data_IF_673760642346
#
_entry.id   IF_673760642346
#
_cell.length_a   1.000
_cell.length_b   1.000
_cell.length_c   1.000
_cell.angle_alpha   90.00
_cell.angle_beta   90.00
_cell.angle_gamma   90.00
#
_symmetry.space_group_name_H-M   'P 1'
#
loop_
_entity.id
_entity.type
_entity.pdbx_description
1 polymer ?
#
# COMPACT_ATOMS: atom_id res chain seq x y z
N UNK A 1 -1.14 -31.63 13.68
CA UNK A 1 -0.10 -30.66 13.20
C UNK A 1 -0.23 -29.99 11.62
N UNK A 2 -0.98 -30.43 10.67
CA UNK A 2 -1.23 -29.88 9.05
C UNK A 2 -2.75 -28.75 9.38
N UNK A 3 -3.40 -28.79 10.25
CA UNK A 3 -4.44 -27.59 10.97
C UNK A 3 -3.93 -26.39 11.14
N UNK A 4 -2.48 -26.71 11.98
CA UNK A 4 -2.01 -25.16 12.45
C UNK A 4 -1.49 -24.32 11.83
N UNK A 5 -0.63 -25.08 10.49
CA UNK A 5 0.08 -24.35 9.45
C UNK A 5 -0.82 -23.17 8.68
N UNK A 6 -2.05 -23.97 8.31
CA UNK A 6 -3.17 -23.21 7.65
C UNK A 6 -3.78 -21.85 7.99
N UNK A 7 -3.87 -22.03 9.56
CA UNK A 7 -3.92 -20.84 10.11
C UNK A 7 -2.94 -19.82 10.81
N UNK A 8 -2.26 -20.36 10.86
CA UNK A 8 -0.80 -19.32 10.88
C UNK A 8 -1.25 -18.75 9.56
N UNK A 9 -0.28 -19.86 8.77
CA UNK A 9 -0.66 -18.97 6.83
C UNK A 9 -1.88 -17.41 6.75
N UNK A 10 -2.88 -17.66 7.32
CA UNK A 10 -4.02 -16.81 6.92
C UNK A 10 -3.73 -16.09 8.29
N UNK A 11 -3.75 -16.20 9.02
CA UNK A 11 -3.32 -15.09 10.47
C UNK A 11 -2.10 -13.72 9.70
N UNK A 12 -1.12 -14.79 9.21
CA UNK A 12 -0.25 -14.00 8.68
C UNK A 12 -0.08 -12.87 7.28
N UNK A 13 -1.25 -13.68 6.03
CA UNK A 13 -1.87 -12.69 5.35
C UNK A 13 -2.96 -11.59 5.97
N UNK A 14 -3.69 -11.80 7.12
CA UNK A 14 -4.46 -10.47 7.73
C UNK A 14 -3.54 -9.47 8.01
N UNK A 15 -2.35 -10.15 8.96
CA UNK A 15 -1.65 -8.87 9.46
C UNK A 15 -0.59 -7.85 8.46
N UNK A 16 -0.22 -8.92 7.15
CA UNK A 16 0.07 -8.18 5.90
C UNK A 16 -0.83 -7.15 5.30
N UNK A 17 -1.96 -7.24 5.26
CA UNK A 17 -2.93 -6.34 4.69
C UNK A 17 -3.45 -5.93 6.00
N UNK A 18 -3.22 -5.53 7.05
CA UNK A 18 -3.27 -4.36 8.08
C UNK A 18 -2.48 -3.61 7.90
N UNK A 19 -0.88 -4.21 7.74
CA UNK A 19 0.11 -3.43 7.97
C UNK A 19 0.51 -2.49 6.24
N UNK A 20 -0.36 -3.00 4.97
CA UNK A 20 -0.70 -2.71 3.74
C UNK A 20 -1.26 -1.54 3.90
N UNK A 21 -3.00 -1.57 4.48
CA UNK A 21 -3.79 -0.74 4.80
C UNK A 21 -3.28 0.76 5.61
N UNK A 22 -1.95 0.41 6.62
CA UNK A 22 -1.33 1.63 7.36
C UNK A 22 -0.79 2.34 6.34
N UNK A 23 0.22 1.38 5.80
CA UNK A 23 1.41 2.26 5.07
C UNK A 23 0.54 3.12 3.78
N UNK A 24 -0.28 2.37 2.92
CA UNK A 24 -1.41 2.97 1.99
C UNK A 24 -1.66 4.85 2.49
N UNK A 25 -1.99 4.49 3.09
CA UNK A 25 -3.14 5.34 4.30
C UNK A 25 -1.91 6.47 5.08
N UNK A 26 -1.07 6.36 5.65
CA UNK A 26 0.45 7.16 5.52
C UNK A 26 0.95 7.68 5.09
N UNK A 27 1.15 7.09 4.00
CA UNK A 27 1.80 7.50 2.31
C UNK A 27 0.73 8.94 1.72
N UNK A 28 -0.55 8.24 1.50
CA UNK A 28 -1.84 9.35 1.53
C UNK A 28 -1.39 10.51 2.20
N UNK A 29 -1.64 10.48 3.37
CA UNK A 29 -1.78 11.81 4.65
C UNK A 29 -0.05 12.48 4.74
N UNK A 30 1.02 12.36 3.75
CA UNK A 30 2.34 12.51 3.67
C UNK A 30 1.97 13.06 2.62
N UNK A 31 1.55 12.87 1.65
CA UNK A 31 1.10 13.69 0.35
C UNK A 31 1.06 15.11 0.63
N UNK A 32 0.08 15.06 1.75
CA UNK A 32 -0.12 16.52 1.91
C UNK A 32 0.28 17.35 2.17
N UNK A 33 1.52 16.83 3.53
CA UNK A 33 2.59 17.51 3.62
C UNK A 33 4.31 17.81 2.75
N UNK A 34 4.15 16.65 2.12
CA UNK A 34 5.18 16.71 0.80
C UNK A 34 4.83 17.72 -0.32
N UNK A 35 3.60 17.98 -0.31
CA UNK A 35 3.39 19.11 -1.79
C UNK A 35 2.76 20.47 -0.91
N UNK A 36 2.47 20.55 0.70
CA UNK A 36 2.21 22.09 0.81
C UNK A 36 3.16 23.05 0.91
N UNK A 37 4.39 22.96 1.13
CA UNK A 37 5.48 23.70 0.83
C UNK A 37 5.73 24.25 -0.77
N UNK A 38 5.25 23.61 -1.88
CA UNK A 38 4.99 24.10 -2.65
C UNK A 38 3.62 24.57 -3.19
N UNK A 39 2.41 23.65 -2.99
CA UNK A 39 1.36 23.95 -3.59
C UNK A 39 0.22 24.46 -2.24
N UNK A 40 0.42 24.35 -1.18
CA UNK A 40 -0.04 25.03 -0.16
C UNK A 40 -1.00 23.94 0.15
N UNK A 41 -1.80 24.28 1.15
CA UNK A 41 -3.32 23.27 1.45
C UNK A 41 -4.26 23.57 1.12
N UNK A 42 -4.50 23.95 0.01
CA UNK A 42 -6.04 24.25 -0.46
C UNK A 42 -6.53 22.70 -1.03
N UNK A 43 -8.35 23.07 -1.01
CA UNK A 43 -8.83 22.32 -1.17
C UNK A 43 -8.63 21.38 -3.03
N UNK A 44 -8.00 22.17 -4.13
CA UNK A 44 -7.46 21.40 -4.96
C UNK A 44 -6.04 20.56 -4.90
N UNK A 45 -5.34 20.29 -4.01
CA UNK A 45 -4.05 19.96 -3.76
C UNK A 45 -5.01 18.32 -2.82
N UNK A 46 -5.83 18.55 -1.95
CA UNK A 46 -5.89 17.61 -1.11
C UNK A 46 -6.80 16.66 -2.34
N UNK A 47 -7.99 17.48 -2.99
CA UNK A 47 -8.41 16.82 -4.24
C UNK A 47 -7.80 15.97 -5.49
N UNK A 48 -6.31 16.62 -5.58
CA UNK A 48 -5.50 16.29 -6.39
C UNK A 48 -4.69 14.70 -5.81
N UNK A 49 -4.22 14.49 -4.51
CA UNK A 49 -4.04 13.48 -3.73
C UNK A 49 -4.84 12.40 -3.46
N UNK A 50 -6.17 12.76 -3.44
CA UNK A 50 -7.18 11.65 -3.08
C UNK A 50 -7.19 11.33 -4.32
N UNK A 51 -7.62 11.61 -5.83
CA UNK A 51 -7.80 11.52 -6.91
C UNK A 51 -7.07 10.78 -7.40
N UNK A 52 -5.25 10.73 -7.08
CA UNK A 52 -4.52 9.95 -7.81
C UNK A 52 -4.82 8.68 -7.14
N UNK A 53 -4.59 8.88 -5.75
CA UNK A 53 -4.60 7.51 -4.68
C UNK A 53 -5.49 6.37 -5.50
N UNK A 54 -7.12 7.12 -5.30
CA UNK A 54 -8.53 6.50 -5.64
C UNK A 54 -8.25 5.89 -7.05
N UNK A 55 -7.34 6.35 -8.38
CA UNK A 55 -7.57 5.97 -9.46
C UNK A 55 -6.44 4.88 -9.56
N UNK A 56 -5.77 5.15 -8.99
CA UNK A 56 -3.77 4.21 -8.38
C UNK A 56 -4.53 2.48 -7.77
N UNK A 57 -5.27 2.72 -6.75
CA UNK A 57 -5.76 2.20 -6.26
C UNK A 57 -6.77 1.07 -6.94
N UNK A 58 -7.81 1.77 -7.73
CA UNK A 58 -8.54 1.44 -8.64
C UNK A 58 -8.32 0.33 -9.60
N UNK A 59 -6.60 0.97 -10.28
CA UNK A 59 -6.37 0.37 -10.89
C UNK A 59 -5.75 -0.96 -10.80
N UNK A 60 -4.55 -1.06 -9.84
CA UNK A 60 -4.17 -2.11 -8.50
C UNK A 60 -5.00 -2.90 -8.27
N UNK A 61 -6.51 -2.78 -7.92
CA UNK A 61 -7.33 -3.59 -7.45
C UNK A 61 -7.89 -4.35 -8.56
N UNK A 62 -7.90 -4.06 -9.94
CA UNK A 62 -8.11 -5.04 -11.16
C UNK A 62 -6.82 -5.60 -11.51
N UNK A 63 -5.53 -5.18 -11.72
CA UNK A 63 -4.04 -5.73 -12.00
C UNK A 63 -4.09 -6.95 -10.71
N UNK A 64 -4.32 -6.80 -10.14
CA UNK A 64 -3.83 -7.54 -8.77
C UNK A 64 -4.77 -8.67 -8.55
N UNK A 65 -5.67 -8.31 -9.15
CA UNK A 65 -7.21 -9.60 -9.45
C UNK A 65 -6.51 -9.92 -10.51
N UNK A 66 -6.27 -9.58 -11.09
CA UNK A 66 -5.92 -10.34 -12.77
C UNK A 66 -4.59 -11.06 -12.76
N UNK A 67 -3.74 -10.61 -12.01
CA UNK A 67 -2.36 -11.17 -11.61
C UNK A 67 -2.25 -12.50 -10.62
N UNK A 68 -3.30 -12.17 -9.79
CA UNK A 68 -3.78 -13.05 -8.55
C UNK A 68 -3.86 -14.47 -9.17
N UNK A 69 -4.51 -14.93 -10.34
CA UNK A 69 -5.08 -15.58 -11.29
C UNK A 69 -4.41 -16.67 -11.79
N UNK A 70 -3.01 -16.64 -11.96
CA UNK A 70 -1.57 -16.76 -12.22
C UNK A 70 -0.94 -17.57 -11.37
N UNK A 71 -1.46 -18.96 -10.80
CA UNK A 71 -0.62 -19.59 -9.89
C UNK A 71 -0.35 -18.81 -8.64
N UNK A 72 -1.34 -18.45 -8.18
CA UNK A 72 -1.15 -17.33 -6.82
C UNK A 72 -0.19 -18.25 -5.76
N UNK A 73 0.67 -17.21 -5.44
CA UNK A 73 2.06 -17.63 -4.47
C UNK A 73 2.59 -16.55 -3.51
N UNK A 74 2.90 -17.06 -1.86
CA UNK A 74 3.67 -16.47 -1.29
C UNK A 74 4.26 -15.46 -1.95
N UNK A 75 5.51 -15.95 -2.48
CA UNK A 75 6.71 -15.50 -3.59
C UNK A 75 5.98 -14.49 -4.02
N UNK A 76 4.98 -14.62 -5.00
CA UNK A 76 4.70 -13.48 -5.73
C UNK A 76 4.19 -12.51 -4.85
N UNK A 77 3.59 -12.71 -3.56
CA UNK A 77 2.63 -11.63 -3.11
C UNK A 77 4.16 -11.10 -2.30
N UNK A 78 5.04 -11.73 -1.95
CA UNK A 78 6.54 -11.01 -1.47
C UNK A 78 7.06 -9.70 -2.18
N UNK A 79 6.83 -10.25 -3.93
CA UNK A 79 7.34 -9.14 -4.65
C UNK A 79 6.28 -7.58 -4.69
N UNK A 80 4.56 -7.60 -4.60
CA UNK A 80 4.54 -6.66 -4.10
C UNK A 80 4.39 -5.90 -2.97
N UNK A 81 4.94 -6.21 -2.04
CA UNK A 81 5.74 -5.67 -1.00
C UNK A 81 6.98 -5.08 -1.43
N UNK A 82 7.71 -6.04 -1.60
CA UNK A 82 9.25 -5.48 -1.84
C UNK A 82 9.16 -4.27 -3.14
N UNK A 83 8.37 -4.76 -4.44
CA UNK A 83 8.40 -3.28 -5.28
C UNK A 83 7.34 -1.95 -4.93
N UNK A 84 6.63 -2.23 -3.86
CA UNK A 84 6.22 -1.02 -3.17
C UNK A 84 6.71 -0.56 -2.49
N UNK A 85 7.41 -1.32 -1.73
CA UNK A 85 8.67 -0.25 -1.09
C UNK A 85 9.99 0.57 -1.86
N UNK A 86 10.05 -0.23 -3.19
CA UNK A 86 10.79 -0.27 -3.86
C UNK A 86 10.31 1.41 -4.57
N UNK A 87 9.47 1.19 -4.98
CA UNK A 87 8.74 2.14 -5.37
C UNK A 87 8.33 3.85 -4.96
N UNK A 88 8.26 3.62 -3.45
CA UNK A 88 8.32 4.72 -2.41
C UNK A 88 9.55 5.26 -2.33
N UNK A 89 10.92 4.70 -2.24
CA UNK A 89 12.00 5.15 -2.38
C UNK A 89 12.70 6.34 -2.94
N UNK A 90 11.60 6.44 -4.36
CA UNK A 90 12.50 7.48 -5.04
C UNK A 90 11.50 9.00 -4.59
N UNK A 91 10.64 8.30 -3.79
CA UNK A 91 9.46 9.90 -3.21
C UNK A 91 10.80 10.46 -2.03
N UNK A 92 11.53 9.61 -1.52
CA UNK A 92 12.71 9.86 -0.15
C UNK A 92 13.59 10.93 -0.65
N UNK A 93 13.98 10.12 -2.13
CA UNK A 93 15.71 10.58 -2.32
C UNK A 93 15.41 11.87 -3.42
N UNK A 94 14.05 11.50 -4.74
CA UNK A 94 13.94 12.79 -5.24
C UNK A 94 12.94 13.76 -5.04
N UNK A 95 11.78 13.31 -3.95
CA UNK A 95 10.60 13.95 -4.00
C UNK A 95 10.87 15.66 -4.27
N UNK A 96 11.53 16.63 -3.35
CA UNK A 96 11.67 17.53 -3.35
C UNK A 96 11.98 18.24 -4.69
N UNK A 97 13.25 17.39 -5.50
CA UNK A 97 13.47 17.67 -7.10
C UNK A 97 12.47 17.44 -7.59
N UNK A 98 11.78 16.63 -7.81
CA UNK A 98 10.49 16.36 -8.73
C UNK A 98 9.79 17.51 -8.38
N UNK A 99 9.16 17.84 -7.07
CA UNK A 99 8.04 18.69 -7.04
C UNK A 99 8.69 20.44 -7.15
N UNK A 100 9.86 20.64 -6.79
CA UNK A 100 10.36 21.67 -7.21
C UNK A 100 10.78 21.74 -9.00
N UNK A 101 10.73 20.85 -9.57
CA UNK A 101 10.70 20.81 -10.97
C UNK A 101 9.02 21.15 -11.65
N UNK A 102 8.34 20.45 -10.86
CA UNK A 102 7.12 20.68 -11.13
C UNK A 102 6.81 22.00 -11.01
N UNK A 103 7.34 22.70 -10.04
CA UNK A 103 6.29 23.82 -9.32
C UNK A 103 6.77 25.11 -10.52
N UNK A 104 8.30 24.84 -10.71
CA UNK A 104 8.63 25.71 -11.59
C UNK A 104 8.03 25.71 -13.32
N UNK A 105 7.68 24.88 -13.30
CA UNK A 105 6.88 24.66 -14.63
C UNK A 105 5.19 24.89 -14.74
N UNK A 106 4.63 24.18 -13.29
CA UNK A 106 3.32 24.60 -13.25
C UNK A 106 2.98 25.04 -11.75
N UNK A 107 2.64 26.33 -11.77
CA UNK A 107 2.38 26.76 -10.69
C UNK A 107 1.29 27.02 -9.82
N UNK A 108 0.12 26.88 -10.43
CA UNK A 108 -1.30 26.94 -10.11
C UNK A 108 -1.29 25.63 -9.72
N UNK A 109 -1.58 25.93 -8.32
CA UNK A 109 -2.13 24.77 -7.10
C UNK A 109 -3.02 23.71 -8.00
N UNK A 110 -3.61 23.39 -8.95
CA UNK A 110 -4.80 23.10 -9.10
C UNK A 110 -4.07 21.80 -10.25
N UNK A 111 -3.14 22.56 -10.88
CA UNK A 111 -2.45 20.97 -12.30
C UNK A 111 -1.47 21.11 -11.02
N UNK A 112 -0.80 22.03 -10.75
CA UNK A 112 0.62 21.60 -9.80
C UNK A 112 0.97 20.66 -8.99
N UNK A 113 -0.31 20.51 -8.08
CA UNK A 113 -0.38 19.32 -7.10
C UNK A 113 -0.81 17.83 -7.79
N UNK A 114 -1.71 18.22 -8.71
CA UNK A 114 -2.41 17.02 -9.69
C UNK A 114 -1.45 16.00 -10.31
N UNK A 115 -0.04 16.82 -10.80
CA UNK A 115 0.84 16.52 -12.01
C UNK A 115 1.90 15.54 -10.97
N UNK A 116 2.28 16.38 -10.02
CA UNK A 116 3.19 15.98 -9.07
C UNK A 116 2.54 14.60 -7.93
N UNK A 117 1.51 14.84 -7.29
CA UNK A 117 0.94 13.92 -7.03
C UNK A 117 0.94 12.64 -7.91
N UNK A 118 -0.01 12.69 -9.12
CA UNK A 118 0.71 11.64 -10.41
C UNK A 118 2.08 11.21 -10.70
N UNK A 119 2.87 12.15 -10.30
CA UNK A 119 4.45 11.15 -10.53
C UNK A 119 4.92 10.89 -9.42
N UNK A 120 4.65 11.21 -8.38
CA UNK A 120 5.00 10.99 -6.72
C UNK A 120 4.16 9.31 -6.27
N UNK A 121 2.90 9.29 -6.66
CA UNK A 121 2.06 8.74 -6.05
C UNK A 121 1.48 7.35 -6.78
N UNK A 122 1.07 7.67 -7.94
CA UNK A 122 0.82 6.65 -8.89
C UNK A 122 1.17 4.86 -8.99
N UNK A 123 2.28 5.15 -9.24
CA UNK A 123 3.04 3.96 -9.18
C UNK A 123 3.00 3.04 -7.94
N UNK A 124 3.96 3.51 -7.02
CA UNK A 124 3.65 2.93 -5.56
C UNK A 124 2.14 2.34 -5.00
N UNK A 125 1.52 3.66 -5.29
CA UNK A 125 -0.01 3.40 -4.61
C UNK A 125 -0.75 2.38 -5.79
N UNK A 126 -0.32 2.30 -6.96
CA UNK A 126 -0.86 0.72 -7.95
C UNK A 126 -0.41 -0.26 -7.60
N UNK A 127 1.25 -0.45 -6.98
CA UNK A 127 1.71 -1.45 -6.59
C UNK A 127 0.83 -1.93 -5.35
N UNK A 128 1.21 -1.00 -4.06
CA UNK A 128 0.27 -1.37 -2.83
C UNK A 128 -1.50 -1.48 -2.80
N UNK A 129 -2.23 -0.91 -3.99
CA UNK A 129 -3.36 -1.73 -4.52
C UNK A 129 -3.74 -3.00 -4.71
N UNK A 130 -2.87 -3.45 -5.59
CA UNK A 130 -2.69 -4.94 -5.89
C UNK A 130 -2.55 -5.78 -4.45
N UNK A 131 -2.18 -5.53 -2.95
CA UNK A 131 -1.89 -6.44 -2.11
C UNK A 131 -3.36 -7.23 -1.82
N UNK A 132 -4.44 -6.65 -2.07
CA UNK A 132 -5.58 -6.63 -1.50
C UNK A 132 -6.62 -7.87 -1.75
N UNK A 133 -6.51 -7.77 -3.62
CA UNK A 133 -7.26 -8.72 -4.45
C UNK A 133 -6.50 -10.36 -4.38
N UNK A 134 -5.32 -9.45 -4.69
CA UNK A 134 -3.84 -10.58 -4.26
C UNK A 134 -4.26 -11.74 -2.57
N UNK A 135 -4.35 -11.07 -1.87
CA UNK A 135 -4.59 -11.46 -0.35
C UNK A 135 -5.82 -12.46 -0.30
N UNK A 136 -6.84 -11.85 -1.08
CA UNK A 136 -8.13 -12.59 -1.05
C UNK A 136 -7.76 -13.94 -1.82
N UNK A 137 -7.18 -13.82 -3.40
CA UNK A 137 -6.97 -15.08 -3.73
C UNK A 137 -6.21 -15.89 -2.75
N UNK A 138 -5.02 -15.45 -1.89
CA UNK A 138 -4.21 -16.28 -1.05
C UNK A 138 -5.24 -17.40 -0.32
N UNK A 139 -6.31 -16.01 0.37
CA UNK A 139 -7.15 -16.94 1.49
C UNK A 139 -8.26 -17.66 1.09
N UNK A 140 -8.82 -17.50 -0.35
CA UNK A 140 -9.66 -18.52 -0.64
C UNK A 140 -9.30 -19.84 -0.98
N UNK A 141 -10.19 -20.87 -0.27
CA UNK A 141 -9.36 -22.00 -0.38
C UNK A 141 -11.25 -22.89 -1.47
N UNK A 142 -12.42 -22.15 -1.35
CA UNK A 142 -13.49 -22.42 -1.20
C UNK A 142 -14.20 -21.10 -2.12
N UNK A 143 -14.63 -21.53 -3.55
CA UNK A 143 -15.22 -20.67 -4.20
C UNK A 143 -16.35 -20.08 -3.23
N UNK A 144 -17.39 -20.67 -2.62
CA UNK A 144 -18.57 -20.77 -1.59
C UNK A 144 -18.55 -19.59 -0.89
N UNK A 145 -16.63 -19.34 -0.18
CA UNK A 145 -17.06 -18.83 0.91
C UNK A 145 -16.03 -16.94 0.58
N UNK A 146 -15.83 -17.12 -0.59
CA UNK A 146 -15.33 -16.01 -1.63
C UNK A 146 -15.26 -14.35 -0.49
N UNK A 147 -17.01 -14.22 -0.90
CA UNK A 147 -17.50 -12.81 -0.73
C UNK A 147 -16.73 -13.25 1.31
N UNK A 148 -17.22 -13.86 2.13
CA UNK A 148 -16.76 -13.75 3.60
C UNK A 148 -15.10 -13.50 3.96
N UNK A 149 -14.59 -14.22 3.39
CA UNK A 149 -12.92 -13.90 3.10
C UNK A 149 -12.67 -12.44 2.64
N UNK A 150 -13.38 -12.14 1.95
CA UNK A 150 -12.80 -10.63 1.48
C UNK A 150 -13.17 -9.67 1.97
N UNK A 151 -14.86 -9.77 2.90
CA UNK A 151 -15.59 -8.97 3.63
C UNK A 151 -14.32 -9.06 5.12
N UNK A 152 -13.65 -10.37 5.70
CA UNK A 152 -12.73 -9.92 6.79
C UNK A 152 -11.60 -9.35 6.42
N UNK A 153 -11.17 -9.54 5.05
CA UNK A 153 -10.04 -8.81 4.31
C UNK A 153 -9.91 -7.09 4.33
N UNK A 154 -10.80 -6.90 3.89
CA UNK A 154 -11.56 -5.65 4.17
C UNK A 154 -11.55 -5.14 5.44
N UNK A 155 -11.99 -5.27 6.28
CA UNK A 155 -12.32 -5.01 7.75
C UNK A 155 -10.80 -4.78 8.54
N UNK A 156 -10.40 -6.06 8.08
CA UNK A 156 -8.96 -5.66 8.47
C UNK A 156 -8.20 -4.55 8.09
N UNK A 157 -7.91 -4.58 6.73
CA UNK A 157 -7.34 -3.67 5.99
C UNK A 157 -8.15 -2.17 6.16
N UNK A 158 -8.90 -1.73 6.11
CA UNK A 158 -9.38 -0.62 6.79
C UNK A 158 -9.41 -0.20 7.75
N UNK A 159 -9.13 -1.36 8.98
CA UNK A 159 -8.82 -1.10 10.37
C UNK A 159 -7.36 -0.80 10.47
N UNK A 160 -6.88 -1.19 10.11
CA UNK A 160 -4.80 -0.43 9.71
C UNK A 160 -4.77 0.55 8.81
N UNK A 161 -5.65 0.92 7.90
CA UNK A 161 -5.82 2.51 7.48
C UNK A 161 -6.49 3.32 8.34
N UNK A 162 -7.06 3.06 9.03
CA UNK A 162 -7.75 4.28 9.67
C UNK A 162 -6.32 4.33 10.92
N UNK A 163 -5.81 3.29 11.56
CA UNK A 163 -5.08 3.69 12.69
C UNK A 163 -3.84 4.06 11.62
N UNK A 164 -3.25 4.08 10.68
CA UNK A 164 -2.51 4.61 9.79
C UNK A 164 -2.61 5.85 9.62
N UNK A 165 -3.91 6.30 9.13
CA UNK A 165 -4.37 7.82 9.37
C UNK A 165 -4.21 8.41 10.64
N UNK A 166 -4.55 8.16 11.98
CA UNK A 166 -4.69 8.51 12.86
C UNK A 166 -3.39 8.49 13.60
N UNK A 167 -2.41 7.37 13.42
CA UNK A 167 -1.06 7.39 13.74
C UNK A 167 -0.15 8.58 12.96
N UNK A 168 -0.68 8.55 11.96
CA UNK A 168 0.07 9.54 10.93
C UNK A 168 -0.13 11.10 11.07
N UNK A 169 -1.16 11.25 11.54
CA UNK A 169 -2.59 12.87 11.68
C UNK A 169 -1.56 13.51 12.94
N UNK A 170 -2.09 12.21 13.86
CA UNK A 170 -1.88 12.54 15.58
C UNK A 170 -0.28 12.48 15.98
N UNK A 171 0.26 11.61 15.27
CA UNK A 171 2.01 11.50 16.27
C UNK A 171 2.67 11.34 15.46
N UNK A 172 3.26 10.26 13.95
CA UNK A 172 4.03 10.46 13.70
C UNK A 172 4.69 11.69 13.03
N UNK A 173 3.48 12.45 12.68
CA UNK A 173 3.72 14.14 12.31
C UNK A 173 4.47 15.09 13.35
N UNK A 174 4.18 14.28 14.87
CA UNK A 174 4.41 15.77 15.68
C UNK A 174 6.02 15.17 16.23
N UNK A 175 6.44 13.83 16.01
CA UNK A 175 7.68 13.13 16.58
C UNK A 175 8.74 12.96 15.88
N UNK A 176 8.14 12.79 13.89
CA UNK A 176 9.16 12.62 12.96
C UNK A 176 9.20 13.78 11.93
N UNK A 177 10.43 13.64 11.71
CA UNK A 177 10.68 14.18 10.08
C UNK A 177 9.89 13.39 8.87
N UNK A 178 9.23 14.04 8.13
CA UNK A 178 8.83 13.55 6.43
C UNK A 178 9.20 12.11 6.06
N UNK A 179 10.83 12.26 5.93
CA UNK A 179 11.98 11.40 5.60
C UNK A 179 12.27 9.94 6.85
N UNK A 180 12.10 10.27 7.48
CA UNK A 180 12.14 9.49 8.37
C UNK A 180 10.50 8.52 8.70
N UNK A 181 9.62 9.06 8.64
CA UNK A 181 8.05 8.53 8.44
C UNK A 181 8.02 7.39 7.35
N UNK A 182 9.13 7.99 6.03
CA UNK A 182 8.37 7.45 4.53
C UNK A 182 9.79 6.34 4.78
N UNK A 183 10.84 6.34 5.27
CA UNK A 183 11.50 5.24 5.16
C UNK A 183 10.88 4.26 6.43
N UNK A 184 10.17 4.42 7.41
CA UNK A 184 9.72 3.70 8.31
C UNK A 184 8.96 2.61 7.77
N UNK A 185 7.89 3.45 7.26
CA UNK A 185 6.98 2.91 6.22
C UNK A 185 7.35 1.55 5.06
N UNK A 186 8.68 2.20 4.44
CA UNK A 186 9.30 1.01 3.14
C UNK A 186 9.89 0.18 4.26
N UNK A 187 10.49 0.57 5.21
CA UNK A 187 10.67 -0.49 5.99
C UNK A 187 9.78 -1.69 7.00
N UNK A 188 8.47 -1.18 6.71
CA UNK A 188 7.92 -1.93 7.36
C UNK A 188 7.31 -3.05 5.89
N UNK A 189 6.97 -2.30 4.52
CA UNK A 189 6.75 -3.06 3.68
C UNK A 189 7.80 -4.12 3.04
N UNK A 190 9.12 -3.57 3.37
CA UNK A 190 10.42 -4.25 3.22
C UNK A 190 10.46 -5.54 4.08
N UNK A 191 10.23 -5.81 5.34
CA UNK A 191 9.93 -6.26 6.16
C UNK A 191 9.48 -7.23 5.86
N UNK A 192 7.72 -6.98 5.50
CA UNK A 192 6.76 -8.02 5.27
C UNK A 192 7.05 -8.57 3.69
N UNK A 193 7.57 -8.24 3.18
CA UNK A 193 7.72 -8.81 2.02
C UNK A 193 9.37 -9.53 2.08
N UNK A 194 10.16 -9.53 2.51
CA UNK A 194 11.46 -10.77 2.58
C UNK A 194 11.01 -11.60 4.10
N UNK A 195 9.85 -11.55 4.98
CA UNK A 195 9.21 -12.44 5.71
C UNK A 195 8.37 -13.59 4.83
N UNK A 196 7.50 -12.63 4.48
CA UNK A 196 6.50 -13.60 3.43
C UNK A 196 7.47 -14.59 2.07
N UNK A 197 8.70 -13.59 1.69
CA UNK A 197 9.25 -14.74 0.67
C UNK A 197 9.90 -15.68 1.52
N UNK A 198 10.63 -15.78 2.56
CA UNK A 198 11.40 -16.94 3.42
C UNK A 198 10.34 -17.64 3.77
N UNK A 199 9.18 -17.26 4.80
CA UNK A 199 8.61 -18.20 5.54
C UNK A 199 7.75 -18.96 4.62
N UNK A 200 7.98 -20.39 4.46
CA UNK A 200 7.62 -21.64 3.51
C UNK A 200 6.63 -22.28 4.61
N UNK A 201 5.45 -21.78 4.29
CA UNK A 201 3.73 -23.10 4.77
C UNK A 201 4.03 -24.26 3.61
N UNK A 202 4.19 -25.29 4.81
CA UNK A 202 4.15 -26.63 3.77
C UNK A 202 2.56 -26.86 3.22
N UNK A 203 2.90 -27.19 2.04
CA UNK A 203 1.73 -27.43 1.32
C UNK A 203 0.96 -28.85 2.28
N UNK A 204 -0.56 -28.37 2.31
CA UNK A 204 -1.81 -28.75 2.84
C UNK A 204 -1.69 -30.02 1.69
N UNK A 205 -1.10 -31.02 1.69
CA UNK A 205 -1.90 -32.10 0.90
C UNK A 205 -3.09 -32.78 1.36
N UNK A 206 -4.30 -32.35 0.82
CA UNK A 206 -5.37 -32.89 1.07
C UNK A 206 -5.33 -34.60 0.41
N UNK A 207 -5.46 -35.21 1.12
CA UNK A 207 -5.34 -36.59 0.79
C UNK A 207 -6.89 -36.87 0.00
N UNK A 208 -6.28 -37.56 -0.82
CA UNK A 208 -7.50 -37.73 -1.98
C UNK A 208 -8.95 -38.16 -1.87
#
# INVERSE_FOLDING_TARGET
MAFDNGLLKNRFIFLLAFLSGFCIMSVELMGGRILAPYFGSSIYVWGSIITIFMVALSAGYLLGGQWSMHSPSLRKFSLLYLCGAATLLPLVFWGDTVMELVFIRIEDPRYGSLVASLLLFLLPTLILGMISPYSIRLLVSDSGRSGQVAGKLYFVSTLGSALGTLATSFYLVLWFEVNTILLSLIGILCAGGVVAFYVRFPRVVAEA
#
